data_IF_658797487487
#
_entry.id   IF_658797487487
#
_cell.length_a   1.000
_cell.length_b   1.000
_cell.length_c   1.000
_cell.angle_alpha   90.00
_cell.angle_beta   90.00
_cell.angle_gamma   90.00
#
_symmetry.space_group_name_H-M   'P 1'
#
loop_
_entity.id
_entity.type
_entity.pdbx_description
1 polymer ?
#
# COMPACT_ATOMS: atom_id res chain seq x y z
N UNK A 1 4.75 -18.92 -0.22
CA UNK A 1 4.83 -17.75 -0.02
C UNK A 1 4.02 -16.78 -1.04
N UNK A 2 2.70 -16.51 -0.76
CA UNK A 2 1.79 -14.91 -1.64
C UNK A 2 2.15 -14.09 -0.66
N UNK A 3 1.85 -12.89 -1.96
CA UNK A 3 1.59 -11.82 -1.93
C UNK A 3 0.34 -11.36 -2.36
N UNK A 4 -0.98 -11.10 -2.04
CA UNK A 4 -2.18 -10.72 -2.42
C UNK A 4 -1.90 -9.43 -3.14
N UNK A 5 -2.54 -9.26 -4.14
CA UNK A 5 -2.45 -7.96 -4.06
C UNK A 5 -4.21 -7.20 -4.70
N UNK A 6 -4.61 -6.51 -4.52
CA UNK A 6 -6.05 -5.93 -4.25
C UNK A 6 -6.32 -4.88 -4.78
N UNK A 7 -6.79 -4.01 -5.73
CA UNK A 7 -7.09 -3.20 -6.25
C UNK A 7 -8.35 -2.60 -5.60
N UNK A 8 -8.73 -1.87 -4.52
CA UNK A 8 -9.69 -1.70 -3.77
C UNK A 8 -10.52 -0.19 -4.63
N UNK A 9 -10.37 0.67 -5.06
CA UNK A 9 -10.56 1.84 -5.92
C UNK A 9 -9.43 2.44 -6.59
N UNK A 10 -9.99 2.99 -7.99
CA UNK A 10 -8.92 3.73 -8.46
C UNK A 10 -9.82 5.56 -8.80
N UNK A 11 -10.39 5.95 -7.80
CA UNK A 11 -11.12 6.97 -7.64
C UNK A 11 -12.55 6.93 -8.40
N UNK A 12 -13.75 7.90 -8.01
CA UNK A 12 -15.20 7.40 -8.32
C UNK A 12 -16.01 8.13 -7.31
N UNK A 13 -16.61 9.59 -7.81
CA UNK A 13 -17.74 9.72 -7.15
C UNK A 13 -16.85 11.59 -6.46
N UNK A 14 -17.94 12.62 -6.67
CA UNK A 14 -17.63 13.54 -6.00
C UNK A 14 -17.37 13.91 -4.49
N UNK A 15 -16.07 15.42 -4.61
CA UNK A 15 -15.63 15.85 -3.13
C UNK A 15 -14.80 14.99 -2.61
N UNK A 16 -14.62 15.42 -1.30
CA UNK A 16 -13.16 14.99 -0.37
C UNK A 16 -13.26 13.61 -0.34
N UNK A 17 -12.25 12.96 -0.25
CA UNK A 17 -11.57 11.41 0.41
C UNK A 17 -11.87 11.46 1.90
N UNK A 18 -12.45 10.49 2.46
CA UNK A 18 -12.33 9.96 4.09
C UNK A 18 -11.16 8.55 4.08
N UNK A 19 -10.52 8.54 2.85
CA UNK A 19 -9.92 7.45 3.14
C UNK A 19 -8.74 6.40 3.98
N UNK A 20 -8.35 8.10 4.17
CA UNK A 20 -7.18 7.76 5.75
C UNK A 20 -7.63 7.35 6.86
N UNK A 21 -8.62 8.38 7.17
CA UNK A 21 -9.78 7.99 8.21
C UNK A 21 -10.57 6.75 8.40
N UNK A 22 -10.55 6.22 7.36
CA UNK A 22 -11.25 4.79 6.62
C UNK A 22 -10.33 3.54 7.46
N UNK A 23 -8.63 4.15 6.84
CA UNK A 23 -7.86 3.43 6.99
C UNK A 23 -7.49 3.41 8.44
N UNK A 24 -7.89 4.58 9.15
CA UNK A 24 -7.03 4.36 10.57
C UNK A 24 -8.30 3.70 11.35
N UNK A 25 -9.60 3.88 11.34
CA UNK A 25 -10.38 3.55 12.22
C UNK A 25 -11.29 2.85 12.21
N UNK A 26 -11.59 2.28 10.57
CA UNK A 26 -12.96 1.16 10.03
C UNK A 26 -12.96 -0.10 10.99
N UNK A 27 -13.58 -0.65 11.21
CA UNK A 27 -13.44 -2.54 11.48
C UNK A 27 -12.43 -2.76 12.30
N UNK A 28 -12.36 -2.33 13.45
CA UNK A 28 -10.80 -2.62 13.86
C UNK A 28 -11.04 -3.81 15.10
N UNK A 29 -10.22 -4.36 15.16
CA UNK A 29 -10.28 -5.50 15.75
C UNK A 29 -9.17 -5.27 17.54
N UNK A 30 -10.17 -5.00 18.12
CA UNK A 30 -9.56 -4.51 19.42
C UNK A 30 -8.78 -5.34 20.68
N UNK A 31 -8.92 -6.41 20.14
CA UNK A 31 -7.87 -7.74 20.91
C UNK A 31 -6.70 -7.63 20.05
N UNK A 32 -6.25 -7.52 18.53
CA UNK A 32 -5.29 -7.10 17.68
C UNK A 32 -4.60 -6.51 17.69
N UNK A 33 -5.47 -4.86 17.64
CA UNK A 33 -4.78 -3.71 17.23
C UNK A 33 -5.22 -2.75 18.32
N UNK A 34 -5.74 -3.09 19.67
CA UNK A 34 -6.16 -2.38 20.82
C UNK A 34 -7.38 -1.38 20.17
N UNK A 35 -7.22 -0.22 21.60
CA UNK A 35 -8.33 0.99 21.64
C UNK A 35 -7.84 1.83 20.48
N UNK A 36 -6.73 2.35 20.28
CA UNK A 36 -6.86 3.81 19.61
C UNK A 36 -6.41 3.30 18.23
N UNK A 37 -6.99 4.77 17.57
CA UNK A 37 -6.38 4.91 16.03
C UNK A 37 -5.23 4.30 15.32
N UNK A 38 -5.63 3.19 14.32
CA UNK A 38 -4.07 2.65 13.82
C UNK A 38 -3.27 4.51 13.47
N UNK A 39 -2.32 3.90 13.61
CA UNK A 39 -1.25 4.53 13.25
C UNK A 39 -1.02 4.52 11.61
N UNK A 40 -1.23 5.24 10.78
CA UNK A 40 -0.74 5.68 9.43
C UNK A 40 1.30 6.02 9.40
N UNK A 41 1.86 5.66 7.91
CA UNK A 41 2.83 5.78 7.54
C UNK A 41 3.22 6.35 6.24
N UNK A 42 3.89 6.94 5.78
CA UNK A 42 4.55 7.43 4.55
C UNK A 42 6.09 6.98 4.05
N UNK A 43 6.44 7.11 3.03
CA UNK A 43 7.53 7.27 2.89
C UNK A 43 8.77 7.21 3.85
N UNK A 44 8.50 8.33 4.81
CA UNK A 44 9.62 8.83 5.81
C UNK A 44 9.11 8.98 7.00
N UNK A 45 7.44 8.88 7.05
CA UNK A 45 7.22 9.43 8.23
C UNK A 45 6.21 8.44 8.83
N UNK A 46 6.27 8.45 10.24
CA UNK A 46 5.44 7.18 10.95
C UNK A 46 4.55 7.84 11.97
N UNK A 47 3.61 7.05 12.62
CA UNK A 47 2.62 7.47 13.32
C UNK A 47 1.67 8.55 13.02
N UNK A 48 0.98 8.90 12.19
CA UNK A 48 0.65 9.41 11.51
C UNK A 48 -0.70 9.31 11.72
N UNK A 49 -1.62 11.02 12.22
CA UNK A 49 -2.95 10.76 12.31
C UNK A 49 -3.60 10.77 10.82
N UNK A 50 -4.74 10.82 10.85
CA UNK A 50 -5.43 10.74 9.52
C UNK A 50 -5.37 12.16 9.32
N UNK A 51 -5.03 13.40 9.60
CA UNK A 51 -5.61 14.51 9.21
C UNK A 51 -3.89 15.12 8.74
N UNK A 52 -3.09 14.33 8.95
CA UNK A 52 -1.50 14.62 8.79
C UNK A 52 -1.54 13.66 7.66
N UNK A 53 -2.41 12.66 7.33
CA UNK A 53 -1.80 11.86 6.07
C UNK A 53 -2.56 12.55 5.01
N UNK A 54 -3.58 13.44 4.73
CA UNK A 54 -4.58 13.89 4.38
C UNK A 54 -3.56 14.95 3.95
N UNK A 55 -3.07 15.97 4.48
CA UNK A 55 -1.99 16.60 4.22
C UNK A 55 -0.41 16.22 3.55
N UNK A 56 -0.65 15.05 3.89
CA UNK A 56 0.79 14.15 2.95
C UNK A 56 0.32 14.52 1.21
N UNK A 57 -1.02 13.35 1.52
CA UNK A 57 -2.08 13.43 -0.15
C UNK A 57 -1.96 14.77 -0.72
N UNK A 58 -2.55 15.78 0.19
CA UNK A 58 -2.89 17.20 -0.72
C UNK A 58 -2.11 18.05 0.43
N UNK A 59 -0.65 18.55 -0.21
CA UNK A 59 -0.63 19.28 0.56
C UNK A 59 -0.80 21.20 0.64
N UNK A 60 -1.89 21.16 -0.35
CA UNK A 60 -2.21 22.85 -0.04
C UNK A 60 -3.54 22.49 0.62
N UNK A 61 -4.64 21.98 0.79
CA UNK A 61 -5.77 22.16 1.16
C UNK A 61 -5.93 20.94 2.41
N UNK A 62 -5.03 19.43 2.50
CA UNK A 62 -5.27 18.63 2.92
C UNK A 62 -6.99 18.09 3.47
N UNK A 63 -7.35 17.97 2.04
CA UNK A 63 -8.72 17.41 1.42
C UNK A 63 -8.95 17.18 0.36
N UNK A 64 -7.69 15.77 0.23
CA UNK A 64 -7.56 15.36 -0.80
C UNK A 64 -9.12 14.53 -1.66
N UNK A 65 -8.91 15.00 -2.72
CA UNK A 65 -10.10 14.76 -3.55
C UNK A 65 -10.21 12.94 -3.64
N UNK A 66 -11.30 12.22 -3.86
CA UNK A 66 -11.29 10.97 -4.44
C UNK A 66 -11.34 10.90 -5.62
N UNK A 67 -11.04 11.64 -6.34
CA UNK A 67 -10.63 11.16 -8.14
C UNK A 67 -9.20 11.35 -8.27
N UNK A 68 -8.22 12.28 -7.21
CA UNK A 68 -7.30 11.86 -7.20
C UNK A 68 -6.57 10.81 -6.37
N UNK A 69 -6.92 10.12 -6.25
CA UNK A 69 -6.19 8.88 -5.47
C UNK A 69 -6.59 7.66 -6.12
N UNK A 70 -5.47 6.73 -5.96
CA UNK A 70 -5.43 5.45 -6.14
C UNK A 70 -5.56 4.29 -5.00
N UNK A 71 -6.35 3.64 -3.86
CA UNK A 71 -6.63 2.70 -3.32
C UNK A 71 -6.67 1.34 -3.34
N UNK A 72 -5.28 0.75 -2.92
CA UNK A 72 -5.32 -0.57 -3.20
C UNK A 72 -4.98 -1.00 -1.88
N UNK A 73 -4.56 -2.55 -1.24
CA UNK A 73 -4.35 -2.96 -0.05
C UNK A 73 -3.19 -4.55 -1.14
N UNK A 74 -2.40 -4.80 -0.44
CA UNK A 74 -1.45 -5.88 -0.03
C UNK A 74 -1.52 -6.74 1.36
N UNK A 75 -1.94 -7.86 0.53
CA UNK A 75 -1.91 -8.72 1.81
C UNK A 75 -1.35 -9.69 1.78
N UNK A 76 -0.39 -10.61 3.00
CA UNK A 76 0.00 -11.60 3.23
C UNK A 76 -0.75 -12.82 3.90
N UNK A 77 -0.29 -13.77 3.93
CA UNK A 77 -0.38 -15.03 4.82
C UNK A 77 0.11 -14.42 6.48
N UNK A 78 -0.85 -15.23 7.25
CA UNK A 78 -0.50 -15.02 8.51
C UNK A 78 0.69 -15.49 8.82
N UNK A 79 1.11 -16.80 8.08
CA UNK A 79 2.60 -17.49 8.28
C UNK A 79 3.46 -16.64 7.91
N UNK A 80 3.25 -15.65 6.84
CA UNK A 80 4.58 -15.07 6.15
C UNK A 80 4.83 -13.84 6.99
N UNK A 81 3.66 -13.01 7.47
CA UNK A 81 3.90 -12.10 8.73
C UNK A 81 4.74 -12.31 9.99
N UNK A 82 4.44 -13.72 10.31
CA UNK A 82 4.56 -14.24 11.64
C UNK A 82 6.04 -14.27 11.53
N UNK A 83 6.90 -14.48 10.09
CA UNK A 83 8.77 -14.22 9.99
C UNK A 83 9.16 -13.41 10.13
N UNK A 84 8.44 -11.88 10.16
CA UNK A 84 9.27 -10.61 10.13
C UNK A 84 9.27 -10.18 11.87
N UNK A 85 9.13 -11.31 12.54
CA UNK A 85 9.74 -10.51 13.93
C UNK A 85 9.11 -11.81 15.04
N UNK A 86 9.72 -11.24 16.15
CA UNK A 86 9.64 -12.62 17.77
C UNK A 86 7.89 -11.56 17.91
N UNK A 87 7.55 -10.65 17.87
CA UNK A 87 6.79 -10.05 18.57
C UNK A 87 6.07 -9.35 17.42
N UNK A 88 4.55 -8.66 17.80
CA UNK A 88 3.55 -7.75 16.91
C UNK A 88 4.33 -6.20 16.35
N UNK A 89 5.34 -5.92 17.71
CA UNK A 89 5.58 -4.66 17.31
C UNK A 89 6.56 -4.61 16.15
N UNK A 90 7.68 -5.90 16.49
CA UNK A 90 8.65 -5.90 15.30
C UNK A 90 8.51 -6.49 13.96
N UNK A 91 7.56 -7.34 13.73
CA UNK A 91 6.14 -7.57 12.62
C UNK A 91 5.60 -6.86 11.82
N UNK A 92 5.32 -5.58 12.64
CA UNK A 92 4.66 -4.44 11.85
C UNK A 92 5.37 -3.66 11.32
N UNK A 93 6.30 -3.31 12.48
CA UNK A 93 7.59 -2.59 11.96
C UNK A 93 8.42 -2.73 10.70
N UNK A 94 8.97 -4.45 9.94
CA UNK A 94 9.24 -4.91 9.40
C UNK A 94 8.23 -4.93 8.09
N UNK A 95 7.20 -4.91 8.39
CA UNK A 95 5.78 -5.08 7.68
C UNK A 95 6.09 -3.94 6.59
N UNK A 96 5.88 -2.76 7.45
CA UNK A 96 6.29 -1.40 7.20
C UNK A 96 7.20 -0.77 6.41
N UNK A 97 8.59 -1.36 6.43
CA UNK A 97 9.68 -1.37 6.20
C UNK A 97 9.68 -2.13 4.98
N UNK A 98 9.05 -3.00 4.76
CA UNK A 98 9.00 -4.03 3.55
C UNK A 98 8.07 -3.46 2.30
N UNK A 99 6.58 -2.76 2.67
CA UNK A 99 5.56 -1.62 2.12
C UNK A 99 6.69 -0.41 1.84
N UNK A 100 7.49 0.37 2.51
CA UNK A 100 8.43 1.43 2.08
C UNK A 100 9.23 0.91 1.03
N UNK A 101 9.87 -0.12 0.95
CA UNK A 101 11.02 -0.20 -0.39
C UNK A 101 9.73 -0.87 -1.58
N UNK A 102 8.55 -1.91 -0.92
CA UNK A 102 8.22 -1.88 -2.59
C UNK A 102 7.29 -0.66 -2.93
N UNK A 103 6.93 0.07 -2.88
CA UNK A 103 6.59 1.04 -3.05
C UNK A 103 8.02 1.94 -4.04
N UNK A 104 9.12 2.07 -3.32
CA UNK A 104 10.17 2.84 -4.25
C UNK A 104 10.23 1.98 -5.26
N UNK A 105 9.86 0.96 -5.54
CA UNK A 105 9.86 -0.79 -6.31
C UNK A 105 8.85 0.12 -7.35
N UNK A 106 7.73 0.31 -6.71
CA UNK A 106 6.51 0.44 -7.44
C UNK A 106 6.49 2.10 -8.19
N UNK A 107 7.31 2.93 -7.83
CA UNK A 107 7.46 4.44 -8.44
C UNK A 107 8.37 3.91 -9.80
N UNK A 108 9.15 2.88 -9.82
CA UNK A 108 10.49 2.39 -11.04
C UNK A 108 9.71 1.61 -12.03
N UNK A 109 8.61 0.83 -11.50
CA UNK A 109 8.03 -0.15 -12.31
C UNK A 109 6.92 1.09 -13.50
N UNK A 110 6.23 2.38 -12.48
CA UNK A 110 5.41 3.42 -13.12
C UNK A 110 6.22 4.55 -13.68
N UNK A 111 7.56 4.30 -14.04
CA UNK A 111 7.84 5.49 -14.36
C UNK A 111 8.00 6.83 -13.85
N UNK A 112 8.17 6.96 -12.88
CA UNK A 112 7.84 7.94 -11.70
C UNK A 112 9.27 7.93 -11.03
N UNK A 113 9.58 9.77 -10.69
CA UNK A 113 10.86 9.92 -9.91
C UNK A 113 9.94 9.89 -8.23
N UNK A 114 9.06 9.82 -7.83
CA UNK A 114 8.81 9.20 -6.49
C UNK A 114 7.24 9.11 -6.20
N UNK A 115 6.63 8.40 -5.53
CA UNK A 115 4.64 8.40 -5.32
C UNK A 115 4.64 9.07 -3.96
N UNK A 116 3.91 10.10 -4.08
CA UNK A 116 2.82 10.24 -2.88
C UNK A 116 2.25 9.19 -2.36
N UNK A 117 2.20 9.10 -1.18
CA UNK A 117 1.44 7.64 -0.93
C UNK A 117 1.38 7.87 0.67
N UNK A 118 0.25 7.01 1.45
CA UNK A 118 0.01 6.85 2.50
C UNK A 118 -0.50 5.43 3.12
N UNK A 119 -0.29 4.83 3.77
CA UNK A 119 -0.40 3.78 4.18
C UNK A 119 -1.02 3.38 5.43
N UNK A 120 -2.08 2.13 6.39
CA UNK A 120 -2.19 1.69 7.17
C UNK A 120 -2.22 -0.01 7.09
N UNK A 121 -1.23 -0.74 8.06
CA UNK A 121 -1.37 -2.06 8.40
C UNK A 121 -2.56 -2.60 9.48
N UNK A 122 -3.84 -3.17 8.85
CA UNK A 122 -4.55 -3.99 9.03
C UNK A 122 -4.57 -5.17 9.71
N UNK A 123 -4.61 -5.62 11.16
CA UNK A 123 -4.91 -6.78 11.56
C UNK A 123 -5.87 -7.44 12.63
N UNK A 124 -6.99 -6.81 11.49
CA UNK A 124 -8.45 -7.65 11.83
C UNK A 124 -9.45 -8.41 11.56
N UNK A 125 -8.49 -9.21 10.12
CA UNK A 125 -8.87 -10.42 9.47
C UNK A 125 -7.75 -11.28 9.69
N UNK A 126 -7.73 -12.80 9.19
CA UNK A 126 -7.31 -13.72 9.35
C UNK A 126 -5.55 -13.32 8.79
N UNK A 127 -5.86 -12.59 7.29
CA UNK A 127 -4.56 -12.21 6.80
C UNK A 127 -4.17 -10.81 7.13
N UNK A 128 -3.13 -10.49 7.95
CA UNK A 128 -2.40 -9.14 7.24
C UNK A 128 -2.52 -8.43 6.07
N UNK A 129 -2.74 -7.19 6.29
CA UNK A 129 -2.94 -6.37 4.77
C UNK A 129 -2.82 -4.70 5.25
N UNK A 130 -1.66 -4.29 4.07
CA UNK A 130 -1.71 -3.00 4.23
C UNK A 130 -2.66 -2.41 3.01
N UNK A 131 -3.13 -1.54 4.20
CA UNK A 131 -3.74 -0.44 2.98
C UNK A 131 -3.13 0.65 2.34
N UNK A 132 -2.93 1.07 1.55
CA UNK A 132 -2.05 1.79 0.74
C UNK A 132 -2.78 2.71 -0.22
N UNK A 133 -2.85 3.83 -0.24
CA UNK A 133 -3.23 5.37 -0.57
C UNK A 133 -2.40 6.19 -1.67
N UNK A 134 -2.25 6.66 -2.67
CA UNK A 134 -1.35 6.87 -3.45
C UNK A 134 -2.09 8.45 -4.45
N UNK A 135 -1.20 9.52 -4.32
CA UNK A 135 -2.11 10.44 -5.19
C UNK A 135 -1.78 9.99 -6.79
N UNK A 136 -2.19 10.26 -7.24
CA UNK A 136 -2.29 10.12 -9.26
C UNK A 136 -1.60 11.23 -9.78
N UNK A 137 -0.83 12.24 -9.18
CA UNK A 137 -0.51 13.43 -9.52
C UNK A 137 1.21 12.56 -9.37
N UNK A 138 2.31 12.82 -10.07
CA UNK A 138 3.22 12.78 -9.79
C UNK A 138 4.47 12.92 -10.83
N UNK A 139 5.85 13.13 -10.74
CA UNK A 139 6.60 13.61 -11.65
C UNK A 139 7.60 12.09 -12.52
N UNK A 140 7.11 12.58 -13.93
CA UNK A 140 7.64 11.35 -14.75
C UNK A 140 9.82 11.48 -14.77
N UNK A 141 10.12 10.56 -14.35
CA UNK A 141 11.21 10.20 -14.39
C UNK A 141 12.35 10.85 -15.79
N UNK A 142 12.08 10.48 -16.51
CA UNK A 142 12.51 10.28 -17.74
C UNK A 142 12.84 12.31 -18.39
N UNK A 143 11.82 12.81 -18.18
CA UNK A 143 11.15 13.53 -18.49
C UNK A 143 11.09 15.26 -17.70
N UNK A 144 11.23 14.48 -16.41
CA UNK A 144 10.72 15.93 -15.61
C UNK A 144 9.65 16.08 -15.34
N UNK A 145 8.78 16.00 -16.26
CA UNK A 145 7.32 16.24 -16.89
C UNK A 145 6.23 15.76 -15.85
N UNK A 146 5.00 16.88 -15.45
CA UNK A 146 3.78 16.15 -14.82
C UNK A 146 3.49 15.42 -15.29
N UNK A 147 3.09 14.03 -14.41
CA UNK A 147 2.13 12.96 -14.84
C UNK A 147 1.25 12.33 -14.34
N UNK A 148 -0.25 11.94 -14.58
CA UNK A 148 -1.16 11.82 -14.42
C UNK A 148 -1.36 10.09 -14.12
N UNK A 149 -1.41 9.72 -13.09
CA UNK A 149 -1.25 7.63 -13.32
C UNK A 149 -3.14 7.78 -12.79
N UNK A 150 -4.00 7.85 -13.96
CA UNK A 150 -5.07 7.71 -13.95
C UNK A 150 -5.40 6.35 -13.53
N UNK A 151 -4.42 4.90 -13.94
CA UNK A 151 -5.02 3.25 -13.42
C UNK A 151 -3.16 2.82 -13.01
N UNK A 152 -3.20 1.97 -12.33
CA UNK A 152 -2.10 0.86 -12.35
C UNK A 152 -2.43 0.07 -13.55
N UNK A 153 -1.15 0.05 -14.56
CA UNK A 153 -1.33 -0.86 -15.96
C UNK A 153 -1.85 -2.16 -15.49
N UNK A 154 -2.40 -2.71 -15.84
CA UNK A 154 -2.91 -4.41 -15.92
C UNK A 154 -1.65 -5.14 -15.89
N UNK A 155 -0.50 -4.86 -16.64
CA UNK A 155 0.75 -5.77 -16.78
C UNK A 155 1.30 -5.55 -15.71
N UNK A 156 1.22 -4.73 -14.87
CA UNK A 156 1.69 -4.50 -13.43
C UNK A 156 1.30 -5.10 -12.43
N UNK A 157 0.24 -5.57 -12.24
CA UNK A 157 -0.57 -6.31 -11.51
C UNK A 157 -0.73 -7.69 -11.70
N UNK A 158 -0.97 -8.60 -10.53
CA UNK A 158 -1.59 -9.95 -10.40
C UNK A 158 -2.31 -10.00 -12.09
N UNK A 159 -1.82 -11.39 -12.22
CA UNK A 159 -2.93 -11.81 -13.50
C UNK A 159 -2.75 -13.40 -14.03
N UNK A 160 -3.60 -14.11 -14.57
CA UNK A 160 -3.79 -14.98 -15.17
C UNK A 160 -3.08 -15.82 -16.23
N UNK A 161 -2.42 -16.66 -16.07
CA UNK A 161 -1.61 -16.93 -16.75
C UNK A 161 -1.74 -19.26 -16.79
N UNK A 162 -1.50 -19.13 -18.25
CA UNK A 162 -1.59 -20.83 -18.17
C UNK A 162 -0.25 -21.38 -18.38
N UNK A 163 0.23 -22.36 -17.00
CA UNK A 163 1.27 -22.84 -16.68
C UNK A 163 0.78 -24.51 -16.98
N UNK A 164 1.30 -25.04 -17.86
CA UNK A 164 1.08 -26.55 -17.88
C UNK A 164 -0.04 -27.19 -17.98
N UNK A 165 -1.25 -26.15 -18.66
CA UNK A 165 -2.50 -26.55 -18.80
C UNK A 165 -3.22 -25.90 -17.66
N UNK A 166 -2.72 -25.45 -16.60
CA UNK A 166 -3.79 -24.90 -15.44
C UNK A 166 -3.56 -23.35 -15.72
N UNK A 167 -4.82 -22.82 -15.00
CA UNK A 167 -4.52 -21.55 -15.15
C UNK A 167 -4.33 -21.02 -13.31
N UNK A 168 -3.26 -20.36 -13.78
CA UNK A 168 -2.49 -20.04 -12.54
C UNK A 168 -2.42 -18.39 -12.15
N UNK A 169 -2.39 -17.96 -10.73
CA UNK A 169 -2.56 -16.55 -10.56
C UNK A 169 -0.78 -16.05 -10.34
N UNK A 170 -0.27 -15.41 -11.38
CA UNK A 170 1.17 -14.76 -11.50
C UNK A 170 1.53 -13.22 -10.71
N UNK A 171 1.65 -13.20 -9.80
CA UNK A 171 2.32 -11.49 -10.01
C UNK A 171 2.50 -10.93 -11.10
N UNK A 172 2.01 -9.65 -10.97
CA UNK A 172 2.70 -8.76 -11.81
C UNK A 172 3.94 -7.82 -11.25
N UNK A 173 4.52 -7.34 -11.95
CA UNK A 173 6.07 -6.65 -11.83
C UNK A 173 5.75 -6.08 -9.99
N UNK A 174 4.92 -5.19 -9.76
CA UNK A 174 4.76 -4.75 -8.60
C UNK A 174 4.50 -5.42 -7.40
N UNK A 175 3.77 -6.24 -7.92
CA UNK A 175 3.51 -7.76 -6.59
C UNK A 175 4.89 -8.41 -6.26
N UNK A 176 5.90 -8.59 -7.36
CA UNK A 176 7.45 -8.93 -7.25
C UNK A 176 8.00 -7.80 -6.20
N UNK A 177 7.92 -6.88 -6.50
CA UNK A 177 8.93 -5.78 -5.60
C UNK A 177 7.98 -6.19 -3.97
N UNK A 178 6.65 -6.04 -4.01
CA UNK A 178 6.24 -6.52 -2.15
C UNK A 178 7.06 -7.76 -2.28
N UNK A 179 6.93 -8.84 -3.05
CA UNK A 179 7.91 -10.39 -2.49
C UNK A 179 9.12 -10.45 -2.27
N UNK A 180 9.64 -9.59 -2.91
CA UNK A 180 10.92 -9.36 -2.82
C UNK A 180 11.75 -8.40 -1.58
N UNK A 181 10.71 -7.56 -1.12
CA UNK A 181 10.57 -6.41 -0.14
C UNK A 181 10.29 -7.19 1.14
N UNK A 182 9.63 -7.95 1.07
CA UNK A 182 9.20 -8.83 2.33
C UNK A 182 10.38 -10.08 2.87
N UNK A 183 10.70 -10.69 1.83
CA UNK A 183 11.77 -11.59 1.76
C UNK A 183 12.88 -11.11 2.59
N UNK A 184 13.46 -9.95 1.91
CA UNK A 184 14.56 -9.06 2.76
C UNK A 184 14.04 -8.84 4.13
N UNK A 185 13.35 -8.18 4.54
CA UNK A 185 12.76 -8.13 6.16
C UNK A 185 12.69 -9.59 6.42
N UNK A 186 12.14 -10.73 6.20
CA UNK A 186 12.04 -11.48 6.91
C UNK A 186 13.61 -12.12 7.03
N UNK A 187 14.61 -12.08 6.74
CA UNK A 187 15.85 -12.91 6.44
C UNK A 187 16.86 -11.88 7.53
N UNK A 188 16.25 -10.72 7.75
CA UNK A 188 16.92 -9.79 9.18
C UNK A 188 17.00 -10.37 10.68
#
# INVERSE_FOLDING_TARGET
MGVFFHILSTGGGAGASRITRYISERDKDLAREGPGSRRLFSEDQDNLSYHRADRILDPDQGQPNKDDLIHFSVMIEEEEFDKLGADEKEKQERFREAVREAMKGTATELNVEELTWVAGIHRNSQNPHAHIVMNKAAIERRTGRDKWINRIPKRLLPHKEIQNGREVIVNGPIGEKFLGALEKQQAL
#
